data_IF_676019861594
#
_entry.id   IF_676019861594
#
_cell.length_a   1.000
_cell.length_b   1.000
_cell.length_c   1.000
_cell.angle_alpha   90.00
_cell.angle_beta   90.00
_cell.angle_gamma   90.00
#
_symmetry.space_group_name_H-M   'P 1'
#
loop_
_entity.id
_entity.type
_entity.pdbx_description
1 polymer ?
#
# COMPACT_ATOMS: atom_id res chain seq x y z
N UNK A 1 9.54 -39.73 -21.89
CA UNK A 1 9.73 -38.97 -22.57
C UNK A 1 8.39 -37.96 -22.85
N UNK A 2 8.62 -36.86 -22.30
CA UNK A 2 7.10 -35.67 -21.99
C UNK A 2 6.84 -34.84 -23.71
N UNK A 3 5.66 -35.38 -24.18
CA UNK A 3 5.62 -34.45 -25.93
C UNK A 3 4.66 -33.17 -25.41
N UNK A 4 4.03 -32.75 -26.67
CA UNK A 4 3.66 -31.37 -26.16
C UNK A 4 2.17 -31.31 -25.81
N UNK A 5 1.93 -32.77 -26.20
CA UNK A 5 0.19 -32.50 -25.28
C UNK A 5 0.10 -32.53 -24.20
N UNK A 6 1.15 -33.26 -23.32
CA UNK A 6 1.86 -33.70 -21.82
C UNK A 6 1.79 -32.10 -21.14
N UNK A 7 2.46 -31.60 -21.62
CA UNK A 7 3.13 -29.92 -21.40
C UNK A 7 1.85 -29.05 -21.69
N UNK A 8 0.75 -29.36 -22.92
CA UNK A 8 -0.52 -28.36 -23.19
C UNK A 8 -1.53 -28.69 -21.69
N UNK A 9 -1.71 -30.04 -21.41
CA UNK A 9 -2.24 -30.54 -20.42
C UNK A 9 -1.70 -29.95 -18.52
N UNK A 10 -0.19 -30.04 -18.75
CA UNK A 10 0.20 -29.12 -17.63
C UNK A 10 -0.37 -27.78 -17.14
N UNK A 11 0.03 -27.03 -18.73
CA UNK A 11 -0.29 -25.74 -18.29
C UNK A 11 -1.68 -25.65 -18.00
N UNK A 12 -2.78 -25.92 -18.34
CA UNK A 12 -4.35 -26.09 -18.55
C UNK A 12 -4.79 -26.42 -16.75
N UNK A 13 -3.68 -27.14 -16.26
CA UNK A 13 -3.73 -27.66 -15.02
C UNK A 13 -3.35 -26.43 -14.02
N UNK A 14 -2.63 -25.91 -14.38
CA UNK A 14 -1.58 -24.88 -13.83
C UNK A 14 -2.96 -23.65 -13.66
N UNK A 15 -3.44 -23.28 -14.80
CA UNK A 15 -4.25 -21.86 -15.34
C UNK A 15 -5.45 -22.41 -14.18
N UNK A 16 -5.62 -23.79 -14.28
CA UNK A 16 -6.97 -23.94 -13.20
C UNK A 16 -6.86 -23.97 -11.61
N UNK A 17 -5.70 -24.37 -11.72
CA UNK A 17 -5.25 -24.02 -9.69
C UNK A 17 -5.17 -22.60 -9.69
N UNK A 18 -5.01 -21.62 -10.43
CA UNK A 18 -4.82 -20.01 -10.06
C UNK A 18 -6.35 -19.32 -10.43
N UNK A 19 -7.16 -20.34 -10.79
CA UNK A 19 -8.11 -19.49 -11.21
C UNK A 19 -8.73 -18.63 -10.19
N UNK A 20 -9.06 -19.03 -8.72
CA UNK A 20 -9.32 -18.76 -7.54
C UNK A 20 -8.08 -17.24 -6.78
N UNK A 21 -7.25 -17.08 -7.84
CA UNK A 21 -6.44 -16.17 -7.12
C UNK A 21 -6.96 -15.08 -8.24
N UNK A 22 -7.12 -14.84 -9.47
CA UNK A 22 -7.40 -14.38 -10.51
C UNK A 22 -8.84 -13.75 -9.97
N UNK A 23 -9.75 -14.88 -9.74
CA UNK A 23 -10.68 -14.37 -8.96
C UNK A 23 -10.69 -13.23 -7.86
N UNK A 24 -9.85 -13.38 -7.23
CA UNK A 24 -9.67 -12.80 -5.94
C UNK A 24 -9.01 -11.15 -6.21
N UNK A 25 -8.31 -11.14 -7.24
CA UNK A 25 -7.49 -10.31 -7.84
C UNK A 25 -8.60 -9.30 -8.56
N UNK A 26 -9.45 -9.97 -8.95
CA UNK A 26 -10.56 -9.36 -10.45
C UNK A 26 -11.50 -8.63 -9.60
N UNK A 27 -11.56 -9.15 -8.27
CA UNK A 27 -12.69 -8.45 -7.39
C UNK A 27 -12.28 -7.60 -6.48
N UNK A 28 -10.85 -7.44 -6.04
CA UNK A 28 -10.13 -6.24 -5.96
C UNK A 28 -10.21 -4.81 -6.61
N UNK A 29 -9.76 -5.33 -7.83
CA UNK A 29 -9.47 -4.64 -8.85
C UNK A 29 -10.93 -4.09 -9.19
N UNK A 30 -12.06 -4.74 -9.24
CA UNK A 30 -12.98 -3.89 -9.82
C UNK A 30 -13.54 -2.89 -8.72
N UNK A 31 -13.75 -3.76 -7.34
CA UNK A 31 -14.33 -2.85 -6.15
C UNK A 31 -13.73 -2.30 -5.08
N UNK A 32 -12.43 -1.92 -5.40
CA UNK A 32 -11.38 -1.00 -4.59
C UNK A 32 -10.86 0.38 -5.33
N UNK A 33 -10.31 0.80 -4.78
CA UNK A 33 -9.39 2.16 -5.55
C UNK A 33 -7.49 1.77 -5.53
N UNK A 34 -7.39 0.65 -6.82
CA UNK A 34 -5.99 -0.04 -6.93
C UNK A 34 -4.96 1.17 -7.11
N UNK A 35 -4.13 1.58 -6.07
CA UNK A 35 -2.81 2.50 -7.00
C UNK A 35 -1.77 2.18 -7.14
N UNK A 36 -1.06 0.82 -7.02
CA UNK A 36 -0.21 -0.35 -7.47
C UNK A 36 -0.90 -1.83 -7.38
N UNK A 37 -0.16 -2.28 -8.61
CA UNK A 37 0.56 -1.10 -10.13
C UNK A 37 -0.60 -0.96 -10.82
N UNK A 38 -0.33 0.54 -11.27
CA UNK A 38 -1.84 1.24 -12.00
C UNK A 38 -2.06 0.35 -13.45
N UNK A 39 -1.24 -0.85 -13.68
CA UNK A 39 -2.04 -1.19 -14.54
C UNK A 39 -1.45 -2.84 -14.31
N UNK A 40 -1.97 -3.43 -13.66
CA UNK A 40 -1.95 -4.92 -12.76
C UNK A 40 -2.03 -5.76 -14.31
N UNK A 41 -0.95 -7.07 -13.80
CA UNK A 41 -0.81 -8.21 -15.21
C UNK A 41 -1.40 -9.50 -14.37
N UNK A 42 -1.62 -10.39 -15.00
CA UNK A 42 -1.85 -11.54 -14.15
C UNK A 42 -1.03 -12.29 -13.17
N UNK A 43 0.38 -11.63 -13.27
CA UNK A 43 1.31 -12.27 -12.52
C UNK A 43 1.37 -11.17 -11.22
N UNK A 44 0.98 -10.29 -11.29
CA UNK A 44 1.55 -9.35 -10.25
C UNK A 44 0.26 -9.74 -9.17
N UNK A 45 1.34 -9.86 -7.75
CA UNK A 45 0.49 -10.42 -6.60
C UNK A 45 0.00 -9.37 -5.86
N UNK A 46 0.71 -8.48 -5.80
CA UNK A 46 0.66 -7.26 -5.00
C UNK A 46 -0.07 -6.69 -4.97
N UNK A 47 -1.14 -5.63 -4.31
CA UNK A 47 -1.99 -4.61 -4.64
C UNK A 47 -1.81 -3.86 -3.26
N UNK A 48 -1.47 -1.96 -4.19
CA UNK A 48 -1.85 -1.41 -3.20
C UNK A 48 -2.95 -0.69 -2.99
N UNK A 49 -4.12 -0.61 -2.59
CA UNK A 49 -5.38 -0.42 -2.40
C UNK A 49 -5.52 1.16 -1.24
N UNK A 50 -6.08 2.12 -1.91
CA UNK A 50 -6.69 3.37 -1.03
C UNK A 50 -7.78 2.48 -0.43
N UNK A 51 -7.66 3.47 0.91
CA UNK A 51 -8.12 3.17 2.53
C UNK A 51 -8.99 4.26 3.51
N UNK A 52 -8.41 5.50 2.71
CA UNK A 52 -8.94 6.84 3.21
C UNK A 52 -8.02 7.80 2.77
N UNK A 53 -7.80 8.92 3.39
CA UNK A 53 -7.17 10.38 2.73
C UNK A 53 -5.97 9.97 3.34
N UNK A 54 -4.95 9.99 1.96
CA UNK A 54 -3.44 9.39 2.12
C UNK A 54 -3.47 8.77 2.72
N UNK A 55 -4.33 7.43 2.79
CA UNK A 55 -3.98 6.11 3.42
C UNK A 55 -4.03 5.23 2.62
N UNK A 56 -3.57 4.09 2.68
CA UNK A 56 -3.50 2.76 1.82
C UNK A 56 -2.78 1.50 2.78
N UNK A 57 -3.49 0.59 2.19
CA UNK A 57 -3.02 -1.04 2.50
C UNK A 57 -2.25 -1.56 1.13
N UNK A 58 -1.23 -2.03 1.38
CA UNK A 58 -0.64 -2.86 -0.10
C UNK A 58 -0.64 -4.43 0.81
N UNK A 59 -1.35 -5.23 0.17
CA UNK A 59 -1.18 -6.70 0.34
C UNK A 59 -0.47 -7.23 -0.56
N UNK A 60 -0.19 -8.41 -0.27
CA UNK A 60 0.61 -9.64 -1.00
C UNK A 60 -0.17 -10.43 -1.32
N UNK A 61 -0.62 -11.36 -2.18
CA UNK A 61 -1.11 -13.01 -2.34
C UNK A 61 -0.46 -14.03 -2.70
N UNK A 62 -0.73 -14.91 -2.04
CA UNK A 62 0.06 -16.30 -2.38
C UNK A 62 -1.00 -16.85 -3.60
N UNK A 63 -0.52 -17.23 -4.83
CA UNK A 63 -1.24 -17.60 -5.76
C UNK A 63 -1.74 -18.64 -5.68
N UNK A 64 -1.48 -20.28 -4.82
CA UNK A 64 -1.32 -21.25 -4.53
C UNK A 64 -2.91 -21.02 -3.18
N UNK A 65 -2.86 -19.96 -2.27
CA UNK A 65 -3.33 -19.91 -1.16
C UNK A 65 -4.18 -18.40 -0.81
N UNK A 66 -4.77 -17.91 -2.00
CA UNK A 66 -5.71 -16.54 -2.42
C UNK A 66 -6.68 -15.97 -1.76
N UNK A 67 -7.09 -16.79 -0.47
CA UNK A 67 -8.23 -16.43 0.68
C UNK A 67 -7.08 -16.32 2.01
N UNK A 68 -5.78 -16.70 1.98
CA UNK A 68 -5.26 -16.99 2.99
C UNK A 68 -4.85 -15.06 3.63
N UNK A 69 -4.79 -14.93 5.04
CA UNK A 69 -4.00 -13.65 5.56
C UNK A 69 -2.79 -13.33 4.76
N UNK A 70 -3.02 -12.38 3.48
CA UNK A 70 -1.89 -12.08 2.80
C UNK A 70 -1.01 -11.01 4.55
N UNK A 71 0.21 -10.39 3.89
CA UNK A 71 1.08 -9.74 4.40
C UNK A 71 0.28 -8.09 4.03
N UNK A 72 0.37 -7.70 5.39
CA UNK A 72 -0.36 -6.25 4.98
C UNK A 72 0.31 -4.95 5.79
N UNK A 73 0.71 -4.22 5.01
CA UNK A 73 1.74 -2.99 4.96
C UNK A 73 0.64 -1.75 4.68
N UNK A 74 0.60 -0.62 5.89
CA UNK A 74 -0.15 0.34 5.90
C UNK A 74 0.68 1.70 5.52
N UNK A 75 0.63 2.46 4.63
CA UNK A 75 1.09 3.30 4.69
C UNK A 75 0.05 4.46 4.75
N UNK A 76 0.39 5.77 5.66
CA UNK A 76 -0.16 6.56 6.20
C UNK A 76 0.41 7.64 7.33
N UNK A 77 -0.18 8.87 7.88
CA UNK A 77 0.15 9.67 9.14
C UNK A 77 0.29 8.36 10.03
N UNK A 78 1.03 8.25 10.98
CA UNK A 78 0.81 7.32 12.25
C UNK A 78 -0.06 7.22 13.07
N UNK A 79 -0.60 8.37 13.17
CA UNK A 79 -2.26 8.38 14.25
C UNK A 79 -3.09 7.89 13.35
N UNK A 80 -3.06 7.77 12.28
CA UNK A 80 -3.91 6.79 11.20
C UNK A 80 -4.15 5.84 10.87
N UNK A 81 -2.47 4.96 10.91
CA UNK A 81 -2.01 3.74 10.94
C UNK A 81 -2.88 2.43 12.06
N UNK A 82 -1.90 3.27 12.67
CA UNK A 82 -2.17 2.73 14.15
C UNK A 82 -3.46 1.91 14.74
N UNK A 83 -4.41 3.17 14.76
CA UNK A 83 -5.64 2.43 14.86
C UNK A 83 -5.32 0.73 13.82
N UNK A 84 -5.44 1.22 12.93
CA UNK A 84 -5.31 0.56 11.70
C UNK A 84 -4.85 -1.48 12.00
N UNK A 85 -3.57 -0.98 12.49
CA UNK A 85 -2.86 -2.40 12.78
C UNK A 85 -3.03 -2.78 13.94
N UNK A 86 -3.68 -1.63 15.25
CA UNK A 86 -4.84 -2.16 16.10
C UNK A 86 -5.42 -3.33 15.54
N UNK A 87 -6.63 -2.98 15.08
CA UNK A 87 -7.37 -3.67 14.40
C UNK A 87 -7.27 -5.07 13.74
N UNK A 88 -6.22 -5.06 13.16
CA UNK A 88 -5.80 -6.10 12.22
C UNK A 88 -5.29 -7.15 13.10
N UNK A 89 -4.94 -6.63 13.89
CA UNK A 89 -3.84 -7.61 15.35
C UNK A 89 -4.87 -8.01 16.30
N UNK A 90 -6.10 -7.53 16.69
CA UNK A 90 -6.85 -7.78 17.34
C UNK A 90 -7.93 -8.87 17.20
N UNK A 91 -8.21 -8.51 15.47
CA UNK A 91 -9.51 -9.21 14.93
C UNK A 91 -9.25 -10.28 13.92
N UNK A 92 -7.45 -10.66 13.83
CA UNK A 92 -6.85 -11.52 12.67
C UNK A 92 -7.75 -13.20 12.87
N UNK A 93 -8.37 -13.32 14.67
CA UNK A 93 -8.50 -14.81 14.51
C UNK A 93 -10.31 -14.83 14.11
N UNK A 94 -10.72 -13.57 13.61
CA UNK A 94 -11.98 -13.96 12.71
C UNK A 94 -11.63 -14.30 11.29
N UNK A 95 -10.44 -13.99 10.77
CA UNK A 95 -10.41 -14.07 9.41
C UNK A 95 -10.46 -16.07 8.95
N UNK A 96 -11.58 -15.69 8.02
CA UNK A 96 -12.44 -17.00 7.47
C UNK A 96 -12.02 -17.68 6.12
N UNK A 97 -11.00 -18.24 5.84
CA UNK A 97 -10.66 -19.17 4.49
C UNK A 97 -11.62 -19.11 3.72
N UNK A 98 -12.87 -19.22 4.02
CA UNK A 98 -13.70 -19.57 3.62
C UNK A 98 -14.55 -18.26 3.26
N UNK A 99 -14.37 -17.22 3.64
CA UNK A 99 -14.93 -16.29 3.18
C UNK A 99 -13.95 -15.42 2.04
N UNK A 100 -14.29 -14.44 1.79
CA UNK A 100 -13.77 -13.63 0.24
C UNK A 100 -12.47 -13.20 0.91
N UNK A 101 -11.45 -12.77 0.46
CA UNK A 101 -10.08 -11.68 0.91
C UNK A 101 -11.04 -10.36 1.00
N UNK A 102 -11.17 -9.79 0.09
CA UNK A 102 -11.74 -8.53 0.23
C UNK A 102 -12.68 -8.25 1.77
N UNK A 103 -13.41 -9.02 1.79
CA UNK A 103 -14.73 -9.21 2.83
C UNK A 103 -14.28 -9.40 4.02
N UNK A 104 -13.28 -10.32 4.44
CA UNK A 104 -12.45 -10.40 5.57
C UNK A 104 -11.80 -9.31 5.68
N UNK A 105 -10.98 -8.72 4.83
CA UNK A 105 -10.34 -7.36 5.32
C UNK A 105 -11.09 -6.01 5.57
N UNK A 106 -12.18 -5.93 4.75
CA UNK A 106 -13.40 -4.94 5.80
C UNK A 106 -13.57 -5.59 7.32
N UNK A 107 -14.31 -6.37 7.46
CA UNK A 107 -14.80 -6.82 9.00
C UNK A 107 -13.99 -6.88 9.82
N UNK A 108 -12.40 -7.53 9.56
CA UNK A 108 -11.26 -7.20 10.35
C UNK A 108 -11.09 -5.85 10.80
N UNK A 109 -11.32 -5.04 9.45
CA UNK A 109 -10.53 -3.66 9.27
C UNK A 109 -11.34 -2.69 9.95
N UNK A 110 -12.76 -3.11 9.85
CA UNK A 110 -14.37 -2.70 9.89
C UNK A 110 -14.18 -0.76 9.39
N UNK A 111 -13.85 -1.32 7.84
CA UNK A 111 -13.75 -0.20 7.17
C UNK A 111 -14.67 -0.79 5.94
N UNK A 112 -14.65 0.56 5.15
CA UNK A 112 -15.52 0.24 3.99
C UNK A 112 -14.27 1.03 2.73
N UNK A 113 -13.93 -0.49 2.01
CA UNK A 113 -13.00 0.34 0.94
C UNK A 113 -13.62 1.18 0.18
N UNK A 114 -12.84 2.31 -0.58
CA UNK A 114 -13.60 3.42 -1.22
C UNK A 114 -13.17 2.86 -2.75
N UNK A 115 -14.39 3.11 -3.69
CA UNK A 115 -14.65 2.60 -5.05
C UNK A 115 -13.28 3.74 -5.86
N UNK A 116 -13.18 3.93 -7.04
CA UNK A 116 -12.64 4.59 -7.87
C UNK A 116 -13.56 5.34 -8.18
N UNK A 117 -14.98 4.89 -8.10
CA UNK A 117 -16.02 6.43 -8.39
C UNK A 117 -16.65 7.08 -7.34
N UNK A 118 -15.91 6.52 -5.93
CA UNK A 118 -16.72 7.48 -4.95
C UNK A 118 -15.72 8.72 -4.84
N UNK A 119 -13.92 8.73 -5.01
CA UNK A 119 -12.89 9.89 -5.10
C UNK A 119 -13.22 10.50 -6.33
N UNK A 120 -13.23 11.83 -6.30
CA UNK A 120 -12.31 13.26 -7.46
C UNK A 120 -10.60 12.48 -7.51
N UNK A 121 -10.51 12.36 -8.64
CA UNK A 121 -9.09 12.51 -9.11
C UNK A 121 -8.38 13.84 -8.25
N UNK A 122 -9.35 14.87 -8.18
CA UNK A 122 -8.63 16.13 -7.42
C UNK A 122 -8.74 15.85 -5.63
N UNK A 123 -9.44 14.58 -5.60
CA UNK A 123 -9.31 15.02 -3.12
C UNK A 123 -8.17 13.92 -3.02
N UNK A 124 -7.41 13.28 -4.09
CA UNK A 124 -6.40 12.27 -3.71
C UNK A 124 -5.08 12.66 -3.88
N UNK A 125 -4.83 14.06 -4.06
CA UNK A 125 -2.90 14.80 -4.08
C UNK A 125 -2.00 13.66 -3.02
N UNK A 126 -1.67 12.47 -4.32
CA UNK A 126 -0.60 11.51 -3.45
C UNK A 126 0.48 12.16 -4.07
N UNK A 127 0.61 13.44 -5.01
CA UNK A 127 2.22 13.94 -5.21
C UNK A 127 3.21 14.39 -3.87
N UNK A 128 4.00 13.94 -4.50
CA UNK A 128 5.21 14.81 -3.23
C UNK A 128 5.11 16.05 -2.83
N UNK A 129 5.33 16.72 -1.67
CA UNK A 129 4.74 18.08 -1.59
C UNK A 129 6.15 18.66 -1.79
N UNK A 130 6.78 18.15 -2.64
CA UNK A 130 7.88 18.96 -2.49
C UNK A 130 8.34 18.93 -3.84
N UNK A 131 8.80 17.84 -4.82
CA UNK A 131 8.42 17.81 -6.24
C UNK A 131 7.63 17.63 -7.15
N UNK A 132 6.39 17.59 -6.52
CA UNK A 132 5.05 18.20 -7.55
C UNK A 132 4.56 16.32 -8.01
N UNK A 133 5.41 15.36 -7.80
CA UNK A 133 5.10 14.34 -8.86
C UNK A 133 4.89 13.22 -7.96
N UNK A 134 4.20 11.98 -8.03
CA UNK A 134 3.86 10.58 -7.82
C UNK A 134 5.01 9.95 -7.67
N UNK A 135 5.53 10.05 -8.89
CA UNK A 135 6.98 9.27 -9.34
C UNK A 135 7.79 10.03 -9.35
N UNK A 136 8.85 9.73 -8.74
CA UNK A 136 10.67 10.38 -8.38
C UNK A 136 10.96 8.56 -8.51
N UNK A 137 11.15 8.29 -10.34
CA UNK A 137 11.52 6.64 -10.85
C UNK A 137 10.83 6.16 -10.32
N UNK A 138 10.99 4.93 -9.37
CA UNK A 138 10.44 4.19 -8.60
C UNK A 138 9.60 4.47 -7.52
N UNK A 139 10.28 5.39 -7.16
CA UNK A 139 9.73 5.79 -5.84
C UNK A 139 8.38 6.00 -5.31
N UNK A 140 7.43 6.19 -4.61
CA UNK A 140 6.34 6.84 -4.14
C UNK A 140 6.41 8.24 -3.16
N UNK A 141 5.33 8.94 -2.68
CA UNK A 141 5.53 9.77 -1.62
C UNK A 141 4.99 8.83 -0.22
N UNK A 142 6.11 8.29 0.22
CA UNK A 142 5.37 7.23 1.46
C UNK A 142 5.63 8.23 2.85
N UNK A 143 6.22 9.04 3.01
CA UNK A 143 6.60 9.67 3.98
C UNK A 143 5.60 10.91 4.34
N UNK A 144 4.59 10.51 5.23
CA UNK A 144 3.31 11.11 5.53
C UNK A 144 3.91 12.42 6.63
N UNK A 145 3.35 13.37 6.56
CA UNK A 145 3.40 14.33 8.01
C UNK A 145 2.36 13.76 8.68
N UNK A 146 2.77 13.79 10.29
CA UNK A 146 2.09 13.03 11.22
C UNK A 146 0.86 14.45 11.79
N UNK A 147 1.23 15.13 11.35
CA UNK A 147 -0.01 16.72 12.24
C UNK A 147 -1.56 16.14 11.05
N UNK A 148 -2.67 16.15 11.80
CA UNK A 148 -3.72 15.59 11.46
C UNK A 148 -4.30 16.91 10.07
N UNK A 149 -4.09 17.84 9.95
CA UNK A 149 -4.51 18.79 9.29
C UNK A 149 -3.51 19.73 8.15
N UNK A 150 -2.50 18.59 8.43
CA UNK A 150 -1.68 18.57 7.17
C UNK A 150 -1.47 17.26 6.50
N UNK A 151 -1.05 15.97 6.63
CA UNK A 151 -1.46 14.50 5.99
C UNK A 151 -0.32 14.87 4.95
N UNK A 152 0.11 15.86 4.28
CA UNK A 152 1.06 16.04 3.08
C UNK A 152 1.95 15.19 2.91
N UNK A 153 1.99 14.41 1.96
CA UNK A 153 2.95 13.15 1.55
C UNK A 153 4.26 13.43 0.92
N UNK A 154 5.44 13.37 0.50
CA UNK A 154 6.36 13.40 0.77
C UNK A 154 7.63 12.12 0.07
N UNK A 155 8.31 12.31 -0.90
CA UNK A 155 9.34 11.39 -1.27
C UNK A 155 10.47 11.28 -0.54
N UNK A 156 10.78 9.65 0.28
CA UNK A 156 11.92 9.78 0.73
C UNK A 156 13.06 10.69 0.34
N UNK A 157 13.28 10.68 -0.61
CA UNK A 157 14.77 11.36 -1.33
C UNK A 157 14.70 13.13 -1.38
N UNK A 158 13.04 13.45 -1.19
CA UNK A 158 12.71 14.74 -1.42
C UNK A 158 12.91 15.47 -0.60
N UNK A 159 12.39 14.70 0.71
CA UNK A 159 12.23 15.14 2.44
C UNK A 159 13.43 15.04 3.03
N UNK A 160 14.73 14.14 2.33
CA UNK A 160 15.75 14.08 3.05
C UNK A 160 16.51 15.23 2.76
N UNK A 161 16.55 15.74 1.19
CA UNK A 161 17.20 16.61 0.84
C UNK A 161 16.61 17.93 1.42
N UNK A 162 15.38 18.06 1.80
CA UNK A 162 14.76 19.42 2.20
C UNK A 162 15.79 19.56 3.44
N UNK A 163 15.29 18.61 4.86
CA UNK A 163 15.66 18.48 5.79
C UNK A 163 17.27 18.76 6.56
N UNK A 164 18.26 18.26 5.29
CA UNK A 164 19.21 18.23 5.45
C UNK A 164 19.95 19.59 5.22
N UNK A 165 19.51 20.28 4.29
CA UNK A 165 19.21 21.81 3.79
C UNK A 165 19.34 22.95 5.18
N UNK A 166 18.31 22.48 6.38
CA UNK A 166 17.95 23.36 7.47
C UNK A 166 19.07 22.99 8.63
N UNK A 167 19.29 24.49 9.12
CA UNK A 167 20.41 24.10 10.41
C UNK A 167 19.17 23.75 11.84
N UNK A 168 17.90 23.48 11.51
CA UNK A 168 16.69 23.01 12.91
C UNK A 168 16.89 21.68 12.68
N UNK A 169 17.59 20.93 11.62
CA UNK A 169 17.19 19.75 11.64
C UNK A 169 18.17 18.58 12.52
N UNK A 170 17.86 17.97 13.32
CA UNK A 170 19.08 17.28 13.67
C UNK A 170 19.06 15.62 13.43
N UNK A 171 19.78 14.99 13.54
CA UNK A 171 19.94 13.52 12.71
C UNK A 171 20.74 12.72 14.27
N UNK A 172 19.52 11.33 14.24
CA UNK A 172 20.23 10.21 15.37
C UNK A 172 20.21 9.18 14.50
N UNK A 173 21.32 8.86 14.16
CA UNK A 173 21.70 7.48 13.71
C UNK A 173 21.12 7.44 12.12
N UNK A 174 19.82 6.69 12.09
CA UNK A 174 19.18 6.30 10.63
C UNK A 174 17.82 7.28 10.84
N UNK A 175 17.56 8.25 11.38
CA UNK A 175 16.39 9.29 11.57
C UNK A 175 16.69 10.75 11.55
N UNK A 176 16.06 11.20 10.85
CA UNK A 176 16.30 12.91 10.59
C UNK A 176 14.87 13.21 11.34
N UNK A 177 14.86 14.44 12.27
CA UNK A 177 13.76 15.11 13.22
C UNK A 177 14.10 16.73 12.52
N UNK A 178 12.89 17.27 12.08
CA UNK A 178 12.95 18.26 11.85
C UNK A 178 11.22 18.96 11.81
N UNK A 179 11.07 19.66 10.79
CA UNK A 179 10.03 20.74 10.66
C UNK A 179 9.31 19.86 9.03
N UNK A 180 7.88 19.99 9.17
CA UNK A 180 7.44 19.81 7.50
C UNK A 180 7.64 21.13 7.12
N UNK A 181 7.65 20.47 5.83
CA UNK A 181 7.47 22.03 4.70
C UNK A 181 6.43 22.68 4.87
N UNK A 182 5.44 22.12 5.45
CA UNK A 182 3.92 22.72 5.01
C UNK A 182 3.39 23.43 5.79
N UNK A 183 3.32 22.83 7.36
CA UNK A 183 2.53 22.71 8.47
C UNK A 183 3.96 23.53 9.36
N UNK A 184 5.06 23.27 9.59
CA UNK A 184 6.23 23.89 10.35
C UNK A 184 6.09 22.71 11.54
N UNK A 185 5.15 22.23 11.16
CA UNK A 185 5.33 20.71 12.76
C UNK A 185 6.26 19.79 12.87
N UNK A 186 7.03 18.98 13.70
CA UNK A 186 7.55 18.11 14.20
C UNK A 186 7.39 17.14 12.97
N UNK A 187 8.74 16.54 12.01
CA UNK A 187 8.21 15.79 11.35
C UNK A 187 9.32 14.68 11.54
N UNK A 188 9.89 13.36 10.91
CA UNK A 188 10.36 12.29 11.40
C UNK A 188 10.45 11.70 10.20
N UNK A 189 12.13 11.41 9.55
CA UNK A 189 11.91 10.68 8.67
C UNK A 189 13.21 9.77 9.11
N UNK A 190 12.41 8.25 8.83
CA UNK A 190 13.48 7.04 9.08
C UNK A 190 14.35 6.82 7.75
N UNK A 191 15.27 6.45 7.67
CA UNK A 191 16.01 6.03 6.58
C UNK A 191 16.16 4.86 6.44
N UNK A 192 15.15 4.62 5.12
CA UNK A 192 15.58 2.40 4.97
C UNK A 192 16.46 2.66 4.08
N UNK A 193 17.52 2.36 4.39
CA UNK A 193 18.84 1.43 3.84
C UNK A 193 17.88 0.40 2.44
N UNK A 194 16.67 1.28 1.88
CA UNK A 194 16.74 -0.02 0.55
C UNK A 194 17.87 -0.59 -0.22
N UNK A 195 17.87 -1.61 0.00
CA UNK A 195 19.19 -2.08 -1.23
C UNK A 195 18.50 -1.93 -2.79
N UNK A 196 19.59 -1.62 -3.06
CA UNK A 196 19.00 -1.42 -4.77
C UNK A 196 18.89 -2.70 -5.03
#
# INVERSE_FOLDING_TARGET
>A
QTNIQDIYNQVLSTLESLKGFWDTLDEIDTKTWVLEPEKPTRSATMRRIAIGNNVSITIDLDPRHPNMLPECYFLGADHVVQPLKDKLNSNVHLWDPDVGLLQNLKDILEIDFPSKSDLKKSDFTMDCGICYAYRLDSAIPDQVCDDPHCAQPFHQACLYEWLNGLPSSRQSFNIIYGECPYCTKPITLKLLNKPF
#
